data_IF_615767548741
#
_entry.id   IF_615767548741
#
_cell.length_a   1.000
_cell.length_b   1.000
_cell.length_c   1.000
_cell.angle_alpha   90.00
_cell.angle_beta   90.00
_cell.angle_gamma   90.00
#
_symmetry.space_group_name_H-M   'P 1'
#
loop_
_entity.id
_entity.type
_entity.pdbx_description
1 polymer ?
#
# COMPACT_ATOMS: atom_id res chain seq x y z
N UNK A 1 -22.20 20.86 0.51
CA UNK A 1 -21.90 19.86 1.45
C UNK A 1 -20.33 19.25 1.32
N UNK A 2 -20.56 19.25 -0.40
CA UNK A 2 -19.65 17.55 -0.59
C UNK A 2 -18.59 18.57 -1.18
N UNK A 3 -18.44 19.42 -1.72
CA UNK A 3 -17.02 20.23 -2.23
C UNK A 3 -15.68 20.40 -1.11
N UNK A 4 -16.19 21.28 0.33
CA UNK A 4 -15.28 21.11 0.89
C UNK A 4 -14.46 19.92 1.70
N UNK A 5 -15.36 18.79 1.73
CA UNK A 5 -15.15 17.45 1.64
C UNK A 5 -13.61 16.84 0.55
N UNK A 6 -14.20 17.28 -0.63
CA UNK A 6 -13.35 17.28 -2.03
C UNK A 6 -11.71 18.04 -1.57
N UNK A 7 -12.01 18.96 -1.55
CA UNK A 7 -10.75 20.40 -1.20
C UNK A 7 -10.11 19.56 -0.05
N UNK A 8 -10.59 19.20 0.95
CA UNK A 8 -10.00 18.47 2.31
C UNK A 8 -9.33 17.25 1.93
N UNK A 9 -9.63 16.34 1.02
CA UNK A 9 -8.54 15.40 0.47
C UNK A 9 -7.09 15.85 -0.35
N UNK A 10 -7.49 16.89 -0.82
CA UNK A 10 -6.58 17.00 -1.49
C UNK A 10 -5.23 17.51 -0.93
N UNK A 11 -5.20 18.50 0.28
CA UNK A 11 -4.43 19.44 0.85
C UNK A 11 -3.68 18.28 1.79
N UNK A 12 -4.76 17.29 2.78
CA UNK A 12 -3.68 15.77 3.27
C UNK A 12 -2.49 15.57 2.37
N UNK A 13 -2.95 15.20 1.05
CA UNK A 13 -2.39 14.50 0.06
C UNK A 13 -1.22 14.89 -0.36
N UNK A 14 -1.20 16.22 -0.33
CA UNK A 14 -0.37 17.36 -1.37
C UNK A 14 0.86 17.23 -0.24
N UNK A 15 0.51 17.51 0.98
CA UNK A 15 1.36 17.63 2.53
C UNK A 15 2.23 15.90 2.22
N UNK A 16 2.01 15.24 1.77
CA UNK A 16 2.15 13.79 1.88
C UNK A 16 2.88 13.14 0.22
N UNK A 17 3.04 14.37 -0.80
CA UNK A 17 2.98 13.66 -2.15
C UNK A 17 3.81 14.75 -2.60
N UNK A 18 5.32 15.29 -2.44
CA UNK A 18 6.15 16.29 -2.87
C UNK A 18 6.84 15.19 -3.97
N UNK A 19 6.34 14.35 -4.45
CA UNK A 19 7.62 14.13 -5.90
C UNK A 19 6.86 14.13 -6.99
N UNK A 20 7.50 14.76 -7.91
CA UNK A 20 7.69 15.06 -9.52
C UNK A 20 6.84 14.20 -9.88
N UNK A 21 5.89 14.55 -10.98
CA UNK A 21 5.88 14.45 -12.33
C UNK A 21 4.78 15.00 -13.42
N UNK A 22 5.15 15.81 -14.42
CA UNK A 22 4.60 16.58 -14.96
C UNK A 22 3.49 16.19 -15.37
N UNK A 23 2.37 16.97 -15.56
CA UNK A 23 0.95 17.08 -16.64
C UNK A 23 1.16 17.83 -18.05
N UNK A 24 1.46 17.68 -18.95
CA UNK A 24 1.17 18.31 -20.10
C UNK A 24 -0.37 18.13 -20.86
N UNK A 25 -0.66 19.05 -20.70
CA UNK A 25 -1.94 19.57 -21.26
C UNK A 25 -2.06 19.33 -22.81
N UNK A 26 -2.82 19.11 -23.97
CA UNK A 26 -3.19 19.45 -25.43
C UNK A 26 -4.01 19.18 -25.78
N UNK A 27 -4.77 20.00 -26.15
CA UNK A 27 -6.38 19.95 -27.06
C UNK A 27 -5.81 19.60 -28.46
N UNK A 28 -6.57 19.10 -29.13
CA UNK A 28 -7.64 19.41 -30.21
C UNK A 28 -8.21 17.93 -30.79
N UNK A 29 -9.09 18.77 -32.21
CA UNK A 29 -10.30 17.64 -32.35
C UNK A 29 -9.77 17.75 -34.04
N UNK A 30 -10.11 16.59 -35.03
CA UNK A 30 -10.91 16.71 -35.76
C UNK A 30 -11.33 14.44 -36.51
N UNK A 31 -12.63 15.37 -37.06
CA UNK A 31 -13.54 14.65 -38.45
C UNK A 31 -13.70 13.15 -38.28
N UNK A 32 -14.58 12.43 -38.13
CA UNK A 32 -15.54 12.14 -39.49
C UNK A 32 -15.39 11.44 -40.59
N UNK A 33 -16.03 10.14 -40.48
CA UNK A 33 -16.38 10.17 -42.14
C UNK A 33 -17.83 9.28 -41.82
N UNK A 34 -18.76 9.54 -42.61
CA UNK A 34 -19.78 8.93 -42.61
C UNK A 34 -19.96 8.19 -44.30
N UNK A 35 -20.61 6.32 -44.45
CA UNK A 35 -20.29 5.85 -44.84
C UNK A 35 -21.63 4.84 -45.49
N UNK A 36 -22.55 5.06 -45.79
CA UNK A 36 -23.96 4.14 -45.72
C UNK A 36 -24.07 2.89 -46.62
N UNK A 37 -24.36 2.25 -46.22
CA UNK A 37 -25.82 1.56 -46.29
C UNK A 37 -26.28 -0.04 -46.44
N UNK A 38 -27.65 -0.28 -46.00
CA UNK A 38 -28.08 -1.65 -46.99
C UNK A 38 -28.33 -2.55 -45.73
N UNK A 39 -29.29 -2.91 -45.17
CA UNK A 39 -30.41 -4.04 -45.09
C UNK A 39 -29.71 -5.47 -44.90
N UNK A 40 -29.90 -5.77 -43.50
CA UNK A 40 -30.56 -7.26 -43.29
C UNK A 40 -31.68 -7.43 -42.51
N UNK A 41 -33.22 -7.23 -42.10
CA UNK A 41 -33.84 -7.25 -41.24
C UNK A 41 -34.40 -8.66 -40.76
N UNK A 42 -33.21 -9.83 -40.19
CA UNK A 42 -33.95 -11.12 -39.97
C UNK A 42 -34.45 -11.28 -38.25
N UNK A 43 -35.74 -11.16 -38.30
CA UNK A 43 -36.61 -11.49 -37.23
C UNK A 43 -35.59 -12.44 -36.45
N UNK A 44 -35.24 -12.34 -35.40
CA UNK A 44 -34.27 -13.69 -34.79
C UNK A 44 -35.41 -13.89 -34.09
N UNK A 45 -35.82 -15.13 -34.40
CA UNK A 45 -36.58 -16.52 -33.51
C UNK A 45 -35.23 -17.30 -33.58
N UNK A 46 -34.74 -16.63 -32.32
CA UNK A 46 -33.54 -17.52 -31.48
C UNK A 46 -33.98 -16.77 -30.33
N UNK A 47 -34.90 -16.94 -29.62
CA UNK A 47 -35.44 -16.65 -28.11
C UNK A 47 -34.66 -17.23 -27.33
N UNK A 48 -33.63 -16.89 -26.57
CA UNK A 48 -32.56 -17.73 -25.72
C UNK A 48 -31.30 -17.33 -25.86
N UNK A 49 -30.35 -16.50 -26.12
CA UNK A 49 -28.88 -16.14 -25.88
C UNK A 49 -28.50 -16.62 -25.00
N UNK A 50 -28.66 -17.83 -24.45
CA UNK A 50 -27.62 -18.42 -22.93
C UNK A 50 -26.18 -17.66 -23.10
N UNK A 51 -25.58 -17.00 -22.28
CA UNK A 51 -24.50 -16.38 -22.72
C UNK A 51 -23.45 -17.61 -21.88
N UNK A 52 -22.90 -18.37 -22.30
CA UNK A 52 -21.38 -19.30 -21.94
C UNK A 52 -20.14 -18.51 -23.36
N UNK A 53 -19.65 -19.18 -23.02
CA UNK A 53 -18.31 -19.32 -20.96
C UNK A 53 -17.31 -18.12 -22.21
N UNK A 54 -17.58 -17.55 -23.43
CA UNK A 54 -17.05 -16.99 -23.72
C UNK A 54 -16.21 -15.27 -22.98
N UNK A 55 -16.97 -14.72 -21.75
CA UNK A 55 -16.19 -13.66 -21.20
C UNK A 55 -14.87 -14.47 -20.00
N UNK A 56 -15.58 -15.64 -19.61
CA UNK A 56 -14.92 -16.39 -18.79
C UNK A 56 -13.53 -16.65 -19.50
N UNK A 57 -13.09 -17.08 -20.35
CA UNK A 57 -12.14 -17.65 -21.78
C UNK A 57 -11.42 -16.38 -21.72
N UNK A 58 -11.48 -15.46 -21.96
CA UNK A 58 -10.90 -14.22 -22.14
C UNK A 58 -10.48 -13.46 -21.02
N UNK A 59 -11.45 -13.69 -19.88
CA UNK A 59 -10.88 -13.46 -18.56
C UNK A 59 -9.43 -14.17 -17.95
N UNK A 60 -9.16 -15.54 -18.33
CA UNK A 60 -8.48 -16.67 -18.17
C UNK A 60 -7.24 -16.25 -18.73
N UNK A 61 -7.25 -16.08 -19.83
CA UNK A 61 -6.25 -15.54 -21.28
C UNK A 61 -5.70 -14.37 -20.72
N UNK A 62 -6.73 -13.52 -20.19
CA UNK A 62 -6.03 -11.96 -19.81
C UNK A 62 -5.25 -12.61 -18.29
N UNK A 63 -5.40 -13.25 -17.80
CA UNK A 63 -4.92 -13.39 -16.67
C UNK A 63 -3.66 -13.96 -16.71
N UNK A 64 -3.46 -15.04 -17.41
CA UNK A 64 -2.34 -15.73 -17.74
C UNK A 64 -1.07 -14.95 -18.82
N UNK A 65 -1.85 -14.33 -19.38
CA UNK A 65 -1.35 -12.91 -20.38
C UNK A 65 -0.13 -12.45 -19.32
N UNK A 66 -0.99 -11.62 -18.25
CA UNK A 66 -0.70 -10.67 -17.40
C UNK A 66 0.34 -11.49 -16.27
N UNK A 67 0.32 -12.37 -15.73
CA UNK A 67 1.19 -13.49 -15.20
C UNK A 67 2.40 -13.82 -15.93
N UNK A 68 2.17 -13.88 -16.92
CA UNK A 68 3.63 -14.05 -18.00
C UNK A 68 4.52 -12.80 -18.00
N UNK A 69 3.72 -11.71 -17.84
CA UNK A 69 4.17 -10.14 -17.98
C UNK A 69 5.29 -9.85 -16.69
N UNK A 70 4.54 -10.60 -15.19
CA UNK A 70 5.13 -9.73 -14.20
C UNK A 70 5.80 -11.25 -13.91
N UNK A 71 5.96 -12.10 -14.53
CA UNK A 71 7.12 -13.11 -14.28
C UNK A 71 8.19 -13.24 -14.71
N UNK A 72 8.47 -12.15 -15.78
CA UNK A 72 9.31 -11.84 -16.94
C UNK A 72 10.26 -10.62 -16.22
N UNK A 73 9.16 -9.40 -15.46
CA UNK A 73 9.87 -7.65 -15.07
C UNK A 73 10.11 -8.69 -13.35
N UNK A 74 9.37 -9.76 -12.63
CA UNK A 74 9.96 -10.20 -11.31
C UNK A 74 11.55 -10.60 -11.61
N UNK A 75 11.81 -11.85 -12.74
CA UNK A 75 13.28 -12.45 -13.10
C UNK A 75 14.11 -10.99 -13.21
N UNK A 76 13.56 -10.35 -13.99
CA UNK A 76 14.70 -8.89 -14.15
C UNK A 76 14.95 -8.29 -13.17
N UNK A 77 14.08 -7.69 -12.02
CA UNK A 77 14.26 -7.36 -10.98
C UNK A 77 15.27 -7.93 -9.83
N UNK A 78 14.71 -9.59 -9.73
CA UNK A 78 15.54 -10.15 -8.85
C UNK A 78 16.95 -10.26 -9.24
N UNK A 79 17.87 -10.12 -10.38
CA UNK A 79 18.85 -9.83 -10.77
C UNK A 79 19.61 -8.41 -10.48
N UNK A 80 19.07 -7.34 -10.72
CA UNK A 80 19.21 -5.93 -10.05
C UNK A 80 18.99 -6.17 -8.14
N UNK A 81 18.08 -6.87 -7.60
CA UNK A 81 18.30 -7.19 -6.38
C UNK A 81 19.53 -7.70 -5.72
N UNK A 82 20.09 -8.95 -6.31
CA UNK A 82 21.43 -9.28 -5.85
C UNK A 82 22.74 -8.56 -6.62
N UNK A 83 22.05 -7.40 -6.75
CA UNK A 83 23.69 -6.58 -7.10
C UNK A 83 23.67 -5.49 -5.86
N UNK A 84 25.30 -5.49 -5.09
CA UNK A 84 25.03 -4.00 -4.90
C UNK A 84 24.61 -2.82 -5.36
N UNK A 85 24.58 -2.12 -4.50
CA UNK A 85 23.86 -0.63 -4.65
C UNK A 85 24.79 0.05 -5.64
N UNK A 86 25.94 -0.09 -5.33
CA UNK A 86 27.24 1.45 -6.22
C UNK A 86 27.71 -0.06 -6.73
N UNK A 87 28.34 0.71 -7.95
CA UNK A 87 29.27 -0.51 -8.48
C UNK A 87 30.44 -0.97 -7.86
N UNK A 88 30.95 0.20 -7.02
CA UNK A 88 32.62 -0.18 -6.15
C UNK A 88 32.02 -0.25 -4.81
N UNK A 89 30.39 -0.97 -4.52
CA UNK A 89 30.01 -1.38 -3.13
C UNK A 89 30.29 -3.09 -2.92
N UNK A 90 30.83 -3.33 -2.23
CA UNK A 90 31.74 -5.25 -2.05
C UNK A 90 30.39 -5.68 -1.25
N UNK A 91 29.33 -5.32 -0.68
CA UNK A 91 28.34 -5.56 -0.23
C UNK A 91 27.38 -6.21 -1.06
N UNK A 92 27.06 -7.76 -1.09
CA UNK A 92 26.50 -8.48 -1.76
C UNK A 92 24.69 -8.42 -1.20
N UNK A 93 24.25 -8.22 -2.47
CA UNK A 93 22.53 -8.20 -1.79
C UNK A 93 21.84 -6.76 -0.86
N UNK A 94 23.12 -5.88 -1.34
CA UNK A 94 22.84 -4.40 -0.67
C UNK A 94 21.31 -3.18 -1.16
N UNK A 95 21.20 -4.04 -2.23
CA UNK A 95 19.82 -3.68 -2.95
C UNK A 95 18.74 -4.57 -2.31
N UNK A 96 19.17 -5.62 -1.80
CA UNK A 96 17.84 -6.53 -1.09
C UNK A 96 17.58 -5.96 0.29
N UNK A 97 18.51 -5.88 0.89
CA UNK A 97 18.95 -5.04 2.43
C UNK A 97 17.85 -3.86 2.60
N UNK A 98 18.01 -2.91 1.62
CA UNK A 98 17.52 -1.54 1.39
C UNK A 98 15.86 -2.21 1.13
N UNK A 99 15.63 -3.00 0.19
CA UNK A 99 14.29 -3.24 -0.24
C UNK A 99 13.63 -3.60 1.18
N UNK A 100 14.18 -4.43 1.99
CA UNK A 100 13.69 -5.09 3.31
C UNK A 100 13.41 -3.28 4.19
N UNK A 101 14.09 -2.84 4.35
CA UNK A 101 14.19 -1.48 4.97
C UNK A 101 12.79 -0.71 4.83
N UNK A 102 13.13 -0.56 3.18
CA UNK A 102 11.76 0.02 2.72
C UNK A 102 10.54 -0.50 2.71
N UNK A 103 10.26 -2.14 3.17
CA UNK A 103 8.97 -2.26 2.67
C UNK A 103 8.66 -2.29 4.53
N UNK A 104 9.22 -2.38 4.82
CA UNK A 104 9.54 -1.86 6.63
C UNK A 104 8.37 -0.52 6.77
N UNK A 105 9.11 0.51 6.41
CA UNK A 105 8.82 1.75 6.14
C UNK A 105 7.22 1.90 5.74
N UNK A 106 7.22 1.23 4.64
CA UNK A 106 5.97 1.50 3.59
C UNK A 106 4.96 0.70 4.22
N UNK A 107 5.02 -0.53 5.20
CA UNK A 107 4.10 -0.62 6.23
C UNK A 107 3.57 -0.11 7.14
N UNK A 108 4.46 0.26 8.06
CA UNK A 108 4.09 1.73 8.69
C UNK A 108 2.94 2.51 8.41
N UNK A 109 3.98 3.69 6.96
CA UNK A 109 3.11 4.56 6.28
C UNK A 109 1.39 4.12 6.39
N UNK A 110 1.26 2.94 5.69
CA UNK A 110 0.26 2.46 5.46
C UNK A 110 -0.89 1.73 6.47
N UNK A 111 -0.30 1.89 7.28
CA UNK A 111 -1.09 1.74 8.68
C UNK A 111 -1.52 3.20 9.71
N UNK A 112 -0.34 3.81 9.64
CA UNK A 112 -0.38 5.38 9.83
C UNK A 112 -1.72 5.88 9.44
N UNK A 113 -1.66 5.51 7.78
CA UNK A 113 -2.74 6.22 7.09
C UNK A 113 -4.21 5.89 7.61
N UNK A 114 -4.37 4.67 7.28
CA UNK A 114 -5.53 4.02 7.88
C UNK A 114 -5.93 4.00 9.11
N UNK A 115 -5.03 4.46 10.47
CA UNK A 115 -5.38 5.36 11.63
C UNK A 115 -5.46 6.85 11.77
N UNK A 116 -5.06 7.35 11.27
CA UNK A 116 -4.91 8.86 10.51
C UNK A 116 -6.48 8.84 10.06
N UNK A 117 -7.39 8.30 8.97
CA UNK A 117 -9.12 8.07 8.87
C UNK A 117 -9.66 7.34 9.81
N UNK A 118 -9.24 7.02 10.43
CA UNK A 118 -10.35 6.40 12.01
C UNK A 118 -10.19 7.36 12.66
N UNK A 119 -8.92 8.25 13.28
CA UNK A 119 -8.93 9.34 14.51
C UNK A 119 -9.88 10.29 13.86
N UNK A 120 -9.24 10.91 12.64
CA UNK A 120 -10.16 12.16 12.42
C UNK A 120 -11.28 12.46 12.32
N UNK A 121 -11.94 10.81 12.48
CA UNK A 121 -13.41 10.74 12.71
C UNK A 121 -14.29 10.58 14.48
N UNK A 122 -13.01 11.08 14.91
CA UNK A 122 -13.34 11.20 16.68
C UNK A 122 -12.59 12.29 17.26
N UNK A 123 -11.89 12.93 16.61
CA UNK A 123 -10.95 14.39 17.46
C UNK A 123 -10.68 15.23 16.46
N UNK A 124 -10.47 16.23 16.68
CA UNK A 124 -9.97 17.42 15.92
C UNK A 124 -8.95 17.08 15.21
N UNK A 125 -9.01 17.51 13.65
CA UNK A 125 -7.98 17.12 12.98
C UNK A 125 -6.35 17.77 13.58
N UNK A 126 -5.92 18.60 14.04
CA UNK A 126 -5.17 18.64 14.72
C UNK A 126 -4.43 17.98 15.87
N UNK A 127 -5.14 17.48 16.53
CA UNK A 127 -5.08 16.92 17.71
C UNK A 127 -4.57 15.24 16.82
N UNK A 128 -5.48 15.28 15.66
CA UNK A 128 -5.05 13.53 15.02
C UNK A 128 -3.76 13.46 14.31
N UNK A 129 -3.33 14.78 13.90
CA UNK A 129 -2.19 14.66 13.31
C UNK A 129 -1.17 14.56 14.76
N UNK A 130 -0.85 15.47 15.30
CA UNK A 130 -0.19 15.57 16.60
C UNK A 130 -0.04 13.72 17.06
N UNK A 131 -1.01 13.30 17.02
CA UNK A 131 -0.81 11.74 17.60
C UNK A 131 -0.62 11.00 16.80
N UNK A 132 -0.80 11.23 15.47
CA UNK A 132 0.19 10.00 14.10
C UNK A 132 1.23 10.43 14.27
N UNK A 133 1.64 11.63 14.30
CA UNK A 133 3.09 12.13 14.28
C UNK A 133 3.74 11.16 15.26
N UNK A 134 3.39 11.40 16.92
CA UNK A 134 3.84 10.90 17.81
C UNK A 134 3.55 9.37 17.96
N UNK A 135 2.90 8.45 17.45
CA UNK A 135 3.11 7.05 17.30
C UNK A 135 4.35 6.65 16.13
N UNK A 136 4.58 7.72 14.55
CA UNK A 136 5.04 7.22 13.86
C UNK A 136 6.40 7.23 14.61
N UNK A 137 7.05 8.22 15.78
CA UNK A 137 8.21 8.41 16.34
C UNK A 137 8.34 7.16 16.62
N UNK A 138 7.47 6.65 17.58
CA UNK A 138 7.86 5.60 18.59
C UNK A 138 8.20 3.86 17.96
N UNK A 139 6.98 4.29 17.16
CA UNK A 139 7.28 3.04 15.63
C UNK A 139 8.25 2.79 15.02
N UNK A 140 8.75 4.10 14.66
CA UNK A 140 10.20 4.10 14.04
C UNK A 140 11.54 3.96 15.00
N UNK A 141 10.92 4.29 16.16
CA UNK A 141 12.53 4.30 16.85
C UNK A 141 12.48 2.95 17.00
N UNK A 142 10.98 2.10 17.77
CA UNK A 142 11.11 0.48 18.14
C UNK A 142 11.32 -0.62 16.67
N UNK A 143 11.68 -0.12 15.31
CA UNK A 143 11.40 -0.66 13.90
C UNK A 143 13.12 -0.77 13.74
N UNK A 144 13.76 0.35 14.02
CA UNK A 144 15.17 0.80 13.70
C UNK A 144 15.79 -0.15 14.40
N UNK A 145 15.20 -0.10 15.40
CA UNK A 145 15.75 -1.58 17.11
C UNK A 145 16.10 -2.66 17.12
N UNK A 146 14.78 -3.25 15.96
CA UNK A 146 14.63 -4.41 15.71
C UNK A 146 15.27 -4.88 14.46
N UNK A 147 15.21 -4.18 13.65
CA UNK A 147 16.02 -4.30 12.06
C UNK A 147 17.35 -4.00 12.31
N UNK A 148 18.17 -3.39 13.25
CA UNK A 148 19.29 -2.96 13.58
C UNK A 148 20.16 -2.03 12.22
N UNK A 149 19.41 -1.31 11.84
CA UNK A 149 19.87 0.13 11.17
C UNK A 149 19.84 1.25 11.89
N UNK A 150 20.49 2.78 11.39
CA UNK A 150 20.35 3.91 11.83
C UNK A 150 18.84 4.70 10.76
N UNK A 151 18.46 4.32 9.88
CA UNK A 151 17.79 4.73 9.22
C UNK A 151 16.68 4.12 8.29
N UNK A 152 15.92 4.33 8.23
CA UNK A 152 14.76 3.67 7.45
C UNK A 152 14.44 4.77 5.95
N UNK A 153 13.96 3.55 5.00
CA UNK A 153 14.21 3.98 3.67
C UNK A 153 12.30 4.49 3.00
N UNK A 154 12.73 5.43 2.63
CA UNK A 154 11.23 6.01 1.98
C UNK A 154 11.13 5.53 0.56
N UNK A 155 12.06 5.35 -0.68
CA UNK A 155 12.31 5.07 -1.68
C UNK A 155 12.68 3.34 -1.66
N UNK A 156 11.38 2.73 -2.28
CA UNK A 156 11.79 1.55 -3.56
C UNK A 156 12.16 1.17 -4.52
N UNK A 157 13.60 1.28 -4.79
CA UNK A 157 13.92 1.13 -6.27
C UNK A 157 13.42 -0.04 -7.08
N UNK A 158 13.54 -1.28 -5.61
CA UNK A 158 12.97 -2.33 -6.79
C UNK A 158 11.65 -2.25 -7.19
N UNK A 159 10.76 -1.80 -6.78
CA UNK A 159 9.42 -1.22 -6.60
C UNK A 159 9.29 -0.41 -7.98
N UNK A 160 9.90 0.57 -8.21
CA UNK A 160 10.04 1.50 -9.06
C UNK A 160 10.80 0.25 -11.01
N UNK A 161 11.73 -0.08 -10.62
CA UNK A 161 12.04 -0.88 -11.58
C UNK A 161 11.31 -1.56 -12.12
N UNK A 162 10.49 -2.96 -10.98
CA UNK A 162 9.44 -3.48 -11.70
C UNK A 162 8.78 -2.78 -12.13
N UNK A 163 8.16 -1.68 -11.78
CA UNK A 163 7.06 -1.37 -12.35
C UNK A 163 7.47 -0.46 -14.20
N UNK A 164 8.34 -0.47 -13.83
CA UNK A 164 9.56 0.44 -15.39
C UNK A 164 9.26 -0.83 -16.44
N UNK A 165 9.76 -2.39 -15.96
CA UNK A 165 9.71 -3.08 -17.20
C UNK A 165 8.32 -3.92 -17.37
N UNK A 166 7.54 -3.15 -16.68
CA UNK A 166 5.56 -3.50 -16.72
C UNK A 166 4.99 -2.56 -17.96
N UNK A 167 5.71 -1.15 -17.32
CA UNK A 167 5.07 -0.64 -18.34
C UNK A 167 4.69 -0.21 -19.13
N UNK A 168 5.51 -0.67 -20.26
CA UNK A 168 5.14 -1.00 -22.02
C UNK A 168 3.93 -1.75 -22.22
N UNK A 169 3.37 -2.48 -21.26
CA UNK A 169 2.89 -3.64 -21.27
C UNK A 169 1.22 -3.37 -20.68
N UNK A 170 1.32 -2.48 -19.77
CA UNK A 170 0.59 -1.78 -18.77
C UNK A 170 -0.53 -0.71 -19.41
N UNK A 171 -0.06 -0.18 -20.73
CA UNK A 171 -0.31 0.75 -21.66
C UNK A 171 -1.92 0.87 -21.80
N UNK A 172 -2.55 -1.02 -22.27
CA UNK A 172 -3.91 -0.58 -22.83
C UNK A 172 -4.83 -0.96 -21.54
N UNK A 173 -4.36 -1.06 -20.15
CA UNK A 173 -4.81 -1.40 -19.06
C UNK A 173 -5.92 -0.26 -18.64
N UNK A 174 -7.04 -0.35 -18.12
CA UNK A 174 -7.45 0.89 -17.32
C UNK A 174 -6.73 1.23 -15.77
N UNK A 175 -7.02 2.45 -14.83
CA UNK A 175 -6.75 2.34 -13.72
C UNK A 175 -6.60 1.32 -12.75
N UNK A 176 -7.41 1.06 -12.67
CA UNK A 176 -7.63 -0.18 -11.87
C UNK A 176 -6.78 -1.25 -11.94
N UNK A 177 -7.16 -2.22 -13.47
CA UNK A 177 -6.30 -3.36 -13.70
C UNK A 177 -4.94 -2.94 -13.69
N UNK A 178 -4.22 -1.52 -14.03
CA UNK A 178 -3.10 -1.53 -13.73
C UNK A 178 -2.45 -1.41 -11.95
N UNK A 179 -3.35 -0.73 -11.40
CA UNK A 179 -2.96 -0.98 -9.91
C UNK A 179 -3.30 -2.49 -9.55
N UNK A 180 -4.06 -3.34 -9.83
CA UNK A 180 -3.82 -4.32 -9.38
C UNK A 180 -2.90 -5.27 -9.79
N UNK A 181 -2.58 -5.05 -11.13
CA UNK A 181 -1.42 -5.93 -12.11
C UNK A 181 -0.40 -5.27 -10.98
N UNK A 182 0.31 -4.12 -10.67
CA UNK A 182 0.92 -3.47 -9.62
C UNK A 182 1.17 -4.58 -8.60
N UNK A 183 0.12 -4.34 -7.58
CA UNK A 183 -0.23 -4.91 -6.33
C UNK A 183 0.34 -6.78 -6.56
N UNK A 184 -0.26 -7.19 -7.49
CA UNK A 184 -0.05 -8.52 -7.44
C UNK A 184 1.46 -8.97 -8.10
N UNK A 185 2.06 -8.27 -8.51
CA UNK A 185 3.81 -8.05 -8.97
C UNK A 185 4.62 -7.78 -7.68
N UNK A 186 3.88 -6.82 -6.69
CA UNK A 186 4.42 -6.14 -6.03
C UNK A 186 4.61 -7.62 -4.63
N UNK A 187 3.80 -7.98 -4.45
CA UNK A 187 3.43 -8.91 -2.97
C UNK A 187 4.27 -10.39 -3.89
N UNK A 188 4.37 -10.81 -5.40
CA UNK A 188 5.20 -12.20 -5.11
C UNK A 188 6.74 -11.55 -5.60
N UNK A 189 7.14 -10.32 -5.62
CA UNK A 189 8.40 -10.24 -5.76
C UNK A 189 8.51 -10.25 -3.74
N UNK A 190 8.22 -9.60 -3.33
CA UNK A 190 8.11 -9.78 -1.80
C UNK A 190 8.67 -11.37 -1.75
N UNK A 191 7.94 -12.16 -2.13
CA UNK A 191 7.41 -13.76 -1.78
C UNK A 191 8.68 -14.31 -2.26
N UNK A 192 9.46 -14.09 -3.56
CA UNK A 192 10.75 -14.22 -3.75
C UNK A 192 11.96 -13.62 -3.02
N UNK A 193 12.15 -12.33 -2.72
CA UNK A 193 12.88 -12.16 -1.78
C UNK A 193 13.07 -12.79 -0.65
N UNK A 194 11.75 -13.05 -0.25
CA UNK A 194 11.73 -13.78 1.47
C UNK A 194 12.13 -15.20 1.04
N UNK A 195 11.97 -15.63 -0.22
CA UNK A 195 12.84 -16.98 -0.78
C UNK A 195 14.21 -17.02 -0.74
N UNK A 196 14.52 -15.42 -1.61
CA UNK A 196 16.49 -15.79 -1.50
C UNK A 196 16.61 -15.43 0.04
N UNK A 197 15.81 -14.58 0.80
CA UNK A 197 16.55 -14.48 2.33
C UNK A 197 16.91 -15.76 2.90
N UNK A 198 15.69 -16.97 2.60
CA UNK A 198 16.06 -17.85 3.26
C UNK A 198 16.67 -18.89 3.04
N UNK A 199 16.95 -19.15 0.99
CA UNK A 199 17.87 -20.32 0.43
C UNK A 199 18.77 -19.99 0.61
N UNK A 200 19.35 -18.83 1.03
CA UNK A 200 21.02 -17.69 0.68
C UNK A 200 21.28 -18.36 2.57
N UNK A 201 20.17 -17.73 3.11
CA UNK A 201 20.59 -17.86 4.74
C UNK A 201 20.86 -16.38 4.85
N UNK A 202 20.74 -15.70 4.55
CA UNK A 202 21.05 -14.08 4.52
C UNK A 202 20.95 -13.94 5.78
N UNK A 203 22.03 -13.03 6.28
CA UNK A 203 21.54 -12.50 8.10
C UNK A 203 20.78 -11.40 8.04
N UNK A 204 19.54 -11.12 7.37
CA UNK A 204 18.47 -10.17 7.38
C UNK A 204 16.95 -10.57 7.95
N UNK A 205 15.79 -10.11 8.09
CA UNK A 205 14.69 -10.29 8.53
C UNK A 205 13.88 -10.79 6.78
N UNK A 206 13.44 -11.19 7.14
CA UNK A 206 12.34 -11.59 5.66
C UNK A 206 11.16 -10.45 6.05
N UNK A 207 10.89 -9.77 4.41
CA UNK A 207 9.65 -8.97 4.56
C UNK A 207 8.16 -9.34 4.83
N UNK A 208 8.19 -10.47 4.99
CA UNK A 208 7.31 -11.44 6.06
C UNK A 208 7.28 -10.63 7.16
N UNK A 209 8.39 -11.20 8.21
CA UNK A 209 8.43 -11.06 9.29
C UNK A 209 8.18 -9.65 9.87
N UNK A 210 9.32 -8.39 9.11
CA UNK A 210 8.71 -7.09 9.23
C UNK A 210 7.59 -6.95 9.20
N UNK A 211 6.96 -6.92 8.05
CA UNK A 211 5.45 -6.94 8.18
C UNK A 211 4.46 -7.59 9.31
N UNK A 212 5.09 -8.63 10.17
CA UNK A 212 4.32 -8.98 11.14
C UNK A 212 5.10 -8.33 12.64
N UNK A 213 6.16 -8.18 12.45
CA UNK A 213 6.58 -6.86 13.32
C UNK A 213 5.37 -5.77 13.72
N UNK A 214 5.76 -4.71 12.38
CA UNK A 214 5.25 -3.74 12.38
C UNK A 214 3.78 -3.51 12.89
N UNK A 215 2.51 -4.65 12.39
CA UNK A 215 1.61 -4.88 12.75
C UNK A 215 1.34 -4.80 14.14
N UNK A 216 2.31 -5.66 14.84
CA UNK A 216 2.41 -5.68 16.75
C UNK A 216 2.74 -4.06 17.21
N UNK A 217 3.69 -3.23 16.18
CA UNK A 217 3.63 -2.69 17.30
C UNK A 217 3.14 -1.10 16.72
N UNK A 218 2.02 -0.90 15.80
CA UNK A 218 1.03 -0.52 15.40
C UNK A 218 0.43 -0.99 16.78
N UNK A 219 -0.19 -2.51 17.08
CA UNK A 219 -1.66 -2.63 17.51
C UNK A 219 -1.35 -2.15 19.08
N UNK A 220 0.22 -2.27 19.72
CA UNK A 220 0.27 -1.48 20.60
C UNK A 220 0.46 -0.22 21.06
N UNK A 221 1.01 0.47 20.54
CA UNK A 221 0.74 2.18 20.00
C UNK A 221 -0.80 2.53 20.32
N UNK A 222 -1.05 1.60 19.34
CA UNK A 222 -3.15 2.30 19.16
C UNK A 222 -3.75 1.67 19.78
N UNK A 223 -3.53 0.56 20.98
CA UNK A 223 -4.05 -0.42 21.59
C UNK A 223 -4.85 0.89 22.98
N UNK A 224 -6.20 0.60 22.62
CA UNK A 224 -6.92 1.26 23.50
C UNK A 224 -6.71 1.13 24.63
N UNK A 225 -6.16 1.56 25.41
CA UNK A 225 -5.30 1.74 26.78
C UNK A 225 -7.09 1.78 27.53
N UNK A 226 -7.34 0.71 27.73
CA UNK A 226 -7.96 0.17 29.09
C UNK A 226 -7.89 1.03 30.23
N UNK A 227 -6.89 2.09 30.28
CA UNK A 227 -7.17 3.17 31.49
C UNK A 227 -8.41 4.21 31.28
N UNK A 228 -9.68 3.59 30.74
CA UNK A 228 -10.67 4.18 31.64
C UNK A 228 -11.21 3.77 32.69
N UNK A 229 -11.13 2.04 32.98
CA UNK A 229 -11.57 1.45 33.83
C UNK A 229 -11.02 1.87 35.32
N UNK A 230 -8.89 1.97 35.00
CA UNK A 230 -8.54 2.58 36.60
C UNK A 230 -9.02 4.24 37.13
N UNK A 231 -9.33 4.79 35.68
CA UNK A 231 -9.60 6.39 36.05
C UNK A 231 -11.44 6.40 36.37
N UNK A 232 -11.91 5.35 35.98
CA UNK A 232 -13.38 5.10 36.65
C UNK A 232 -13.26 4.56 38.23
N UNK A 233 -12.29 3.68 38.42
CA UNK A 233 -12.20 3.09 40.13
C UNK A 233 -11.60 4.14 40.93
N UNK A 234 -10.65 5.00 40.68
CA UNK A 234 -10.61 6.40 41.40
C UNK A 234 -11.37 7.24 41.87
N UNK A 235 -12.37 7.66 41.15
CA UNK A 235 -13.58 8.43 41.21
C UNK A 235 -14.28 7.88 42.45
N UNK A 236 -14.67 6.39 42.36
CA UNK A 236 -15.27 6.21 43.51
C UNK A 236 -14.84 6.09 45.05
N UNK A 237 -13.65 6.71 45.09
CA UNK A 237 -13.09 6.57 46.55
C UNK A 237 -13.37 8.47 47.21
N UNK A 238 -14.04 9.30 46.38
CA UNK A 238 -14.06 10.40 47.22
C UNK A 238 -15.44 11.23 47.64
N UNK A 239 -15.91 9.89 48.36
CA UNK A 239 -17.41 10.03 48.78
C UNK A 239 -17.40 10.63 50.16
N UNK A 240 -17.04 11.27 51.08
CA UNK A 240 -17.60 10.89 52.52
C UNK A 240 -18.16 10.61 53.31
N UNK A 241 -18.09 9.33 53.64
CA UNK A 241 -19.05 8.47 55.07
C UNK A 241 -19.30 9.45 55.57
N UNK A 242 -20.41 10.27 55.90
CA UNK A 242 -20.89 11.01 57.23
C UNK A 242 -21.52 9.82 58.06
N UNK A 243 -20.12 9.57 59.19
CA UNK A 243 -20.91 8.66 60.05
C UNK A 243 -22.16 9.30 61.06
N UNK A 244 -23.42 8.76 60.82
CA UNK A 244 -24.55 9.33 62.13
C UNK A 244 -23.76 8.49 62.92
N UNK A 245 -23.27 9.12 64.18
CA UNK A 245 -23.31 8.39 65.72
C UNK A 245 -24.78 8.80 65.39
N UNK A 246 -24.92 7.34 66.26
CA UNK A 246 -26.30 7.27 67.09
C UNK A 246 -26.46 7.53 68.34
N UNK A 247 -27.07 8.14 69.06
CA UNK A 247 -27.53 8.51 70.52
C UNK A 247 -28.82 8.61 70.55
#
# INVERSE_FOLDING_TARGET
MTERTTMIKIIIFEGIMKSNFPISKTNHLIQQYEGANTSFNIRSVFNKKIKPPFTAINLAVKKVHNQYIINKAIKMTLVEAEKPTKKESNIQYETLYNHVIFRATSEVNSHLVQKADEIVKKVDKTQAKDRISKARNNIEEELKSFMKVDNLMNSGPLYAFLTSQMEGSMKSLNKNERDAMRKSAYEQLDQHIDKIIKNKKLNTHSIQEVKQHVNLLVSKEFAETKRTFNKLLRRNQDFPIKSQKIS
#
